data_IF_692779813644
#
_entry.id   IF_692779813644
#
_cell.length_a   1.000
_cell.length_b   1.000
_cell.length_c   1.000
_cell.angle_alpha   90.00
_cell.angle_beta   90.00
_cell.angle_gamma   90.00
#
_symmetry.space_group_name_H-M   'P 1'
#
loop_
_entity.id
_entity.type
_entity.pdbx_description
1 polymer ?
#
# COMPACT_ATOMS: atom_id res chain seq x y z
N UNK A 1 -0.65 -4.30 12.63
CA UNK A 1 -1.48 -5.60 13.25
C UNK A 1 -2.30 -4.07 14.44
N UNK A 2 -3.61 -4.23 14.88
CA UNK A 2 -4.76 -3.73 15.71
C UNK A 2 -4.33 -3.85 16.95
N UNK A 3 -4.44 -2.86 18.23
CA UNK A 3 -4.02 -3.03 19.51
C UNK A 3 -4.88 -4.06 19.69
N UNK A 4 -4.21 -5.10 20.75
CA UNK A 4 -4.60 -6.24 21.25
C UNK A 4 -5.30 -6.14 22.56
N UNK A 5 -5.27 -4.66 23.42
CA UNK A 5 -6.29 -4.06 24.22
C UNK A 5 -7.29 -4.05 24.16
N UNK A 6 -7.54 -3.36 22.81
CA UNK A 6 -8.77 -3.27 22.33
C UNK A 6 -9.81 -4.53 22.41
N UNK A 7 -9.11 -5.67 22.25
CA UNK A 7 -9.77 -6.56 21.72
C UNK A 7 -10.77 -7.27 23.05
N UNK A 8 -9.89 -6.80 24.41
CA UNK A 8 -10.26 -6.99 25.56
C UNK A 8 -11.23 -5.87 26.15
N UNK A 9 -11.23 -4.49 25.86
CA UNK A 9 -11.39 -3.76 26.35
C UNK A 9 -12.88 -3.13 25.88
N UNK A 10 -12.86 -3.72 24.66
CA UNK A 10 -13.82 -3.19 23.59
C UNK A 10 -14.36 -3.54 22.00
N UNK A 11 -14.72 -5.64 22.68
CA UNK A 11 -14.90 -5.69 20.83
C UNK A 11 -15.53 -5.73 20.35
N UNK A 12 -17.14 -4.98 20.95
CA UNK A 12 -17.92 -4.46 20.06
C UNK A 12 -17.38 -3.50 18.81
N UNK A 13 -16.30 -2.65 19.25
CA UNK A 13 -15.86 -1.48 17.99
C UNK A 13 -15.06 -2.42 17.20
N UNK A 14 -14.57 -3.52 17.35
CA UNK A 14 -13.95 -4.27 16.42
C UNK A 14 -14.84 -5.03 15.69
N UNK A 15 -16.36 -5.40 16.01
CA UNK A 15 -17.39 -6.00 15.35
C UNK A 15 -18.07 -4.97 14.24
N UNK A 16 -18.16 -4.05 14.76
CA UNK A 16 -18.56 -2.74 14.02
C UNK A 16 -17.86 -2.11 13.22
N UNK A 17 -16.48 -1.82 12.89
CA UNK A 17 -15.10 -1.88 12.39
C UNK A 17 -15.70 -2.62 10.90
N UNK A 18 -14.98 -4.63 11.49
CA UNK A 18 -15.80 -5.07 10.40
C UNK A 18 -17.14 -5.16 9.58
N UNK A 19 -18.09 -4.71 10.39
CA UNK A 19 -19.21 -4.30 9.63
C UNK A 19 -19.42 -3.46 8.50
N UNK A 20 -18.69 -2.42 8.86
CA UNK A 20 -18.85 -0.76 8.26
C UNK A 20 -17.44 -1.61 6.82
N UNK A 21 -16.65 -2.52 7.26
CA UNK A 21 -15.95 -2.88 5.77
C UNK A 21 -16.62 -4.07 5.14
N UNK A 22 -17.59 -4.34 5.20
CA UNK A 22 -18.15 -6.06 4.43
C UNK A 22 -17.24 -6.69 4.82
N UNK A 23 -16.97 -7.10 5.93
CA UNK A 23 -15.89 -8.04 6.75
C UNK A 23 -16.26 -9.00 7.62
N UNK A 24 -15.91 -10.31 7.44
CA UNK A 24 -16.47 -11.32 8.35
C UNK A 24 -15.50 -11.81 9.34
N UNK A 25 -14.73 -11.78 10.28
CA UNK A 25 -13.67 -12.55 11.07
C UNK A 25 -14.31 -13.17 12.52
N UNK A 26 -13.80 -14.59 12.53
CA UNK A 26 -14.06 -15.43 13.48
C UNK A 26 -13.77 -14.38 14.78
N UNK A 27 -13.71 -14.03 15.39
CA UNK A 27 -13.64 -12.88 16.64
C UNK A 27 -13.82 -14.03 17.85
N UNK A 28 -14.58 -14.40 17.55
CA UNK A 28 -15.09 -15.45 18.98
C UNK A 28 -13.74 -16.07 19.14
N UNK A 29 -13.22 -16.92 17.79
CA UNK A 29 -11.89 -17.62 18.27
C UNK A 29 -10.85 -17.17 19.09
N UNK A 30 -10.44 -15.61 18.12
CA UNK A 30 -9.68 -14.83 18.68
C UNK A 30 -9.85 -15.34 20.08
N UNK A 31 -10.80 -14.65 21.12
CA UNK A 31 -11.01 -14.53 22.08
C UNK A 31 -10.38 -15.96 22.99
N UNK A 32 -10.81 -17.18 22.18
CA UNK A 32 -10.47 -18.26 22.56
C UNK A 32 -9.46 -18.67 22.71
N UNK A 33 -8.54 -18.44 21.64
CA UNK A 33 -7.05 -18.43 21.87
C UNK A 33 -6.13 -17.51 22.41
N UNK A 34 -6.82 -16.60 22.82
CA UNK A 34 -6.12 -15.06 23.64
C UNK A 34 -6.58 -15.92 25.07
N UNK A 35 -7.55 -16.45 25.61
CA UNK A 35 -7.66 -17.07 26.92
C UNK A 35 -7.19 -18.21 26.59
N UNK A 36 -6.80 -19.25 25.80
CA UNK A 36 -5.59 -20.71 26.19
C UNK A 36 -4.44 -20.35 26.31
N UNK A 37 -4.08 -19.04 25.63
CA UNK A 37 -2.73 -18.65 25.72
C UNK A 37 -2.32 -18.40 26.86
N UNK A 38 -3.40 -17.58 27.50
CA UNK A 38 -2.73 -16.78 28.94
C UNK A 38 -2.91 -18.15 30.05
N UNK A 39 -3.79 -18.93 29.84
CA UNK A 39 -3.87 -20.31 30.93
C UNK A 39 -2.57 -21.31 30.01
N UNK A 40 -2.29 -21.54 29.66
CA UNK A 40 -0.81 -22.32 28.98
C UNK A 40 0.39 -21.49 29.78
N UNK A 41 0.22 -20.05 29.49
CA UNK A 41 1.32 -19.24 29.79
C UNK A 41 1.63 -19.49 31.64
N UNK A 42 0.52 -19.65 32.26
CA UNK A 42 0.49 -19.81 33.88
C UNK A 42 0.84 -21.29 33.99
N UNK A 43 0.34 -21.84 33.13
CA UNK A 43 0.51 -23.50 33.68
C UNK A 43 1.92 -23.62 33.24
N UNK A 44 2.51 -23.21 32.43
CA UNK A 44 4.12 -23.11 31.90
C UNK A 44 4.54 -22.59 33.23
N UNK A 45 4.71 -21.61 33.80
CA UNK A 45 5.16 -20.88 34.79
C UNK A 45 5.22 -21.90 36.08
N UNK A 46 3.78 -22.41 36.49
CA UNK A 46 3.74 -23.25 37.59
C UNK A 46 4.69 -24.23 37.03
N UNK A 47 4.85 -24.92 35.92
CA UNK A 47 5.67 -26.10 35.74
C UNK A 47 7.11 -26.08 36.02
N UNK A 48 7.43 -24.75 35.53
CA UNK A 48 8.89 -24.20 35.92
C UNK A 48 9.15 -24.08 37.09
N UNK A 49 8.41 -23.19 37.60
CA UNK A 49 8.28 -23.38 39.13
C UNK A 49 8.34 -24.92 39.79
N UNK A 50 7.61 -25.40 39.86
CA UNK A 50 8.13 -27.01 40.32
C UNK A 50 9.35 -27.41 40.20
N UNK A 51 9.59 -27.50 39.32
CA UNK A 51 10.77 -28.10 38.38
C UNK A 51 11.73 -27.31 39.17
N UNK A 52 12.30 -25.98 39.01
CA UNK A 52 13.58 -25.47 40.24
C UNK A 52 13.30 -25.59 41.45
N UNK A 53 12.13 -26.13 42.07
CA UNK A 53 12.13 -26.31 43.54
C UNK A 53 12.30 -27.94 43.86
N UNK A 54 12.63 -28.92 43.00
CA UNK A 54 12.39 -30.69 42.75
C UNK A 54 14.43 -30.10 42.42
N UNK A 55 14.79 -29.60 41.46
CA UNK A 55 15.81 -29.36 41.35
C UNK A 55 16.99 -29.21 42.83
N UNK A 56 16.19 -28.04 43.06
CA UNK A 56 16.90 -27.60 44.28
C UNK A 56 17.15 -28.77 45.44
N UNK A 57 15.97 -29.34 45.64
CA UNK A 57 15.62 -30.80 46.90
C UNK A 57 16.83 -31.77 46.36
N UNK A 58 16.96 -31.85 44.61
CA UNK A 58 17.43 -33.20 44.52
C UNK A 58 19.32 -32.49 44.99
N UNK A 59 19.59 -30.89 44.43
CA UNK A 59 21.05 -30.80 45.04
C UNK A 59 20.99 -30.87 46.34
N UNK A 60 20.24 -30.60 47.40
CA UNK A 60 20.30 -30.95 49.03
C UNK A 60 20.54 -32.22 49.35
N UNK A 61 19.38 -33.17 48.69
CA UNK A 61 19.64 -34.64 49.14
C UNK A 61 20.99 -35.37 48.54
N UNK A 62 21.34 -34.61 47.32
CA UNK A 62 22.94 -35.35 46.74
C UNK A 62 24.05 -34.97 47.84
N UNK A 63 23.66 -33.81 48.21
CA UNK A 63 24.88 -33.20 49.26
C UNK A 63 25.13 -34.13 50.31
N UNK A 64 23.89 -34.57 51.03
CA UNK A 64 23.56 -35.19 52.25
C UNK A 64 23.61 -36.84 51.90
N UNK A 65 24.15 -37.29 50.94
CA UNK A 65 24.07 -38.81 50.46
C UNK A 65 22.25 -39.77 50.08
N UNK A 66 21.73 -38.91 50.47
CA UNK A 66 20.28 -39.25 50.65
C UNK A 66 19.67 -39.64 49.00
N UNK A 67 18.41 -40.45 49.09
CA UNK A 67 18.01 -41.15 47.64
C UNK A 67 17.31 -40.38 47.01
N UNK A 68 17.59 -40.08 45.32
CA UNK A 68 16.68 -39.04 45.06
C UNK A 68 15.96 -39.78 43.75
N UNK A 69 16.37 -40.69 43.98
CA UNK A 69 15.31 -41.66 42.63
C UNK A 69 14.16 -41.17 42.25
N UNK A 70 12.85 -40.80 43.42
CA UNK A 70 11.47 -40.78 43.18
C UNK A 70 11.51 -38.89 42.55
N UNK A 71 12.44 -37.90 43.27
CA UNK A 71 12.38 -36.73 42.56
C UNK A 71 13.09 -36.65 41.05
N UNK A 72 13.94 -37.36 40.83
CA UNK A 72 14.63 -37.75 39.47
C UNK A 72 13.40 -37.90 38.26
N UNK A 73 12.58 -39.05 38.80
CA UNK A 73 11.44 -39.33 37.70
C UNK A 73 10.54 -38.22 38.21
N UNK A 74 9.66 -37.62 39.28
CA UNK A 74 9.17 -36.49 39.14
C UNK A 74 9.34 -35.38 38.29
N UNK A 75 10.85 -35.26 37.97
CA UNK A 75 11.36 -34.12 37.42
C UNK A 75 11.29 -34.51 36.27
N UNK A 76 11.77 -35.74 35.21
CA UNK A 76 11.66 -36.11 33.85
C UNK A 76 9.88 -36.08 33.59
N UNK A 77 9.14 -36.36 34.38
CA UNK A 77 7.50 -35.84 34.16
C UNK A 77 6.93 -34.82 34.17
N UNK A 78 7.51 -34.10 34.97
CA UNK A 78 7.12 -32.64 34.57
C UNK A 78 8.14 -31.84 33.46
N UNK A 79 9.60 -32.39 33.13
CA UNK A 79 9.74 -32.26 31.78
C UNK A 79 9.08 -32.58 31.01
N UNK A 80 8.64 -33.97 30.55
CA UNK A 80 7.50 -34.27 29.55
C UNK A 80 6.67 -33.15 29.18
N UNK A 81 5.61 -33.21 30.60
CA UNK A 81 4.53 -31.69 30.42
C UNK A 81 5.01 -30.75 30.10
N UNK A 82 6.18 -29.61 30.08
CA UNK A 82 6.68 -28.77 30.00
C UNK A 82 6.97 -29.17 28.44
N UNK A 83 7.45 -29.91 27.80
CA UNK A 83 7.23 -29.94 26.63
C UNK A 83 6.01 -29.82 25.58
N UNK A 84 4.94 -30.81 25.99
CA UNK A 84 4.11 -30.58 25.58
C UNK A 84 3.12 -29.61 25.24
N UNK A 85 2.86 -29.08 27.01
CA UNK A 85 2.23 -27.25 26.96
C UNK A 85 3.26 -26.09 26.21
N UNK A 86 4.55 -26.44 25.89
CA UNK A 86 5.58 -25.42 25.28
C UNK A 86 4.99 -25.71 23.58
N UNK A 87 4.84 -27.00 23.21
CA UNK A 87 4.52 -27.02 21.65
C UNK A 87 3.13 -26.53 21.44
N UNK A 88 2.10 -26.58 22.36
CA UNK A 88 1.03 -26.20 22.38
C UNK A 88 0.42 -25.07 22.43
N UNK A 89 1.51 -24.36 23.40
CA UNK A 89 1.76 -22.92 22.98
C UNK A 89 2.23 -22.13 22.25
N UNK A 90 2.89 -23.21 21.69
CA UNK A 90 3.89 -22.51 20.36
C UNK A 90 2.65 -22.01 19.28
N UNK A 91 1.57 -23.59 19.11
CA UNK A 91 0.80 -23.69 17.89
C UNK A 91 -0.35 -22.82 18.47
N UNK A 92 -1.27 -22.58 19.60
CA UNK A 92 -2.05 -21.56 19.90
C UNK A 92 -1.38 -19.96 19.49
N UNK A 93 -0.37 -19.47 19.61
CA UNK A 93 0.69 -18.48 19.68
C UNK A 93 0.75 -17.91 18.15
N UNK A 94 1.05 -19.20 16.78
CA UNK A 94 1.01 -18.83 16.20
C UNK A 94 -0.35 -18.36 15.34
N UNK A 95 -1.34 -19.55 15.79
CA UNK A 95 -2.83 -19.16 15.35
C UNK A 95 -2.93 -17.98 15.63
N UNK A 96 -2.94 -17.23 16.91
CA UNK A 96 -3.45 -16.08 17.59
C UNK A 96 -2.76 -15.06 16.70
N UNK A 97 -1.45 -15.12 16.38
CA UNK A 97 -0.71 -14.04 15.44
C UNK A 97 -1.36 -13.99 14.08
N UNK A 98 -1.36 -15.29 13.77
CA UNK A 98 -2.37 -15.00 12.22
C UNK A 98 -3.55 -14.67 12.14
N UNK A 99 -4.93 -14.83 13.16
CA UNK A 99 -5.92 -14.26 13.23
C UNK A 99 -5.80 -12.74 13.70
N UNK A 100 -5.24 -12.31 14.33
CA UNK A 100 -4.99 -11.20 14.51
C UNK A 100 -4.54 -10.46 13.59
N UNK A 101 -3.31 -10.64 13.25
CA UNK A 101 -2.93 -10.13 12.01
C UNK A 101 -3.85 -9.54 10.96
N UNK A 102 -4.61 -10.62 10.73
CA UNK A 102 -5.97 -10.57 9.54
C UNK A 102 -6.96 -9.71 10.02
N UNK A 103 -6.75 -8.65 11.15
CA UNK A 103 -7.96 -7.91 11.86
C UNK A 103 -7.50 -6.52 10.95
N UNK A 104 -8.29 -5.84 9.74
CA UNK A 104 -7.94 -4.53 9.40
C UNK A 104 -7.83 -3.74 10.42
N UNK A 105 -6.98 -2.52 10.04
CA UNK A 105 -7.22 -1.01 10.97
C UNK A 105 -8.04 -0.51 10.89
N UNK A 106 -8.67 0.50 11.87
CA UNK A 106 -9.99 1.44 12.08
C UNK A 106 -9.23 2.23 11.22
N UNK A 107 -10.36 2.95 10.73
CA UNK A 107 -10.82 3.70 9.14
C UNK A 107 -10.51 5.04 10.05
N UNK A 108 -10.51 6.15 9.59
CA UNK A 108 -10.60 7.73 10.23
C UNK A 108 -11.80 7.89 9.34
N UNK A 109 -13.08 9.07 10.69
CA UNK A 109 -14.23 9.21 10.72
C UNK A 109 -14.92 9.97 9.56
N UNK A 110 -13.78 10.62 8.85
CA UNK A 110 -14.41 11.36 7.92
C UNK A 110 -14.12 10.63 6.29
N UNK A 111 -13.68 9.32 6.28
CA UNK A 111 -14.16 8.32 5.19
C UNK A 111 -15.50 8.24 4.86
N UNK A 112 -15.85 7.97 3.67
CA UNK A 112 -17.56 7.49 3.30
C UNK A 112 -17.72 5.89 3.78
N UNK A 113 -19.02 5.99 4.16
CA UNK A 113 -18.94 4.60 4.55
C UNK A 113 -19.84 3.93 3.23
N UNK A 114 -19.63 2.65 2.72
CA UNK A 114 -19.56 1.93 1.78
C UNK A 114 -19.43 0.87 1.42
N UNK A 115 -20.13 0.43 0.21
CA UNK A 115 -19.93 -1.42 -0.21
C UNK A 115 -18.34 -1.48 -0.73
N UNK A 116 -18.18 -0.95 -1.71
CA UNK A 116 -17.19 -0.96 -2.95
C UNK A 116 -16.85 -0.15 -3.52
N UNK A 117 -16.00 0.06 -4.75
CA UNK A 117 -15.23 1.34 -5.25
C UNK A 117 -16.69 1.98 -5.84
N UNK A 118 -18.08 1.94 -5.82
CA UNK A 118 -18.83 2.77 -6.45
C UNK A 118 -19.48 3.72 -5.31
N UNK A 119 -19.04 3.72 -4.31
CA UNK A 119 -19.05 4.38 -3.10
C UNK A 119 -17.96 5.09 -2.66
N UNK A 120 -16.91 5.61 -3.52
CA UNK A 120 -16.02 5.93 -3.03
C UNK A 120 -16.54 7.62 -3.99
N UNK A 121 -15.87 8.90 -3.31
CA UNK A 121 -16.44 10.26 -3.73
C UNK A 121 -14.99 10.76 -3.94
N UNK A 122 -15.22 11.22 -5.15
CA UNK A 122 -14.86 12.32 -5.79
C UNK A 122 -14.45 13.94 -5.05
N UNK A 123 -13.19 13.86 -4.86
CA UNK A 123 -12.82 15.25 -4.06
C UNK A 123 -12.25 16.35 -4.82
N UNK A 124 -11.89 16.36 -5.76
CA UNK A 124 -10.99 17.21 -6.86
C UNK A 124 -11.03 16.69 -7.85
N UNK A 125 -10.91 17.81 -9.15
CA UNK A 125 -10.59 17.54 -10.59
C UNK A 125 -9.36 18.01 -11.06
N UNK A 126 -8.57 17.90 -11.88
CA UNK A 126 -7.93 18.41 -13.02
C UNK A 126 -7.53 17.84 -13.99
N UNK A 127 -8.21 19.28 -14.95
CA UNK A 127 -8.50 19.11 -16.53
C UNK A 127 -7.44 19.46 -17.57
N UNK A 128 -6.39 19.59 -16.67
CA UNK A 128 -4.91 19.96 -17.85
C UNK A 128 -4.97 21.66 -17.64
N UNK A 129 -5.29 22.35 -17.32
CA UNK A 129 -5.30 23.51 -16.64
C UNK A 129 -6.02 24.09 -15.37
N UNK A 130 -7.47 23.64 -14.79
CA UNK A 130 -7.65 24.36 -13.84
C UNK A 130 -7.99 23.29 -13.00
N UNK A 131 -8.11 23.41 -11.28
CA UNK A 131 -7.84 22.90 -10.26
C UNK A 131 -9.28 23.47 -9.76
N UNK A 132 -10.32 22.42 -9.88
CA UNK A 132 -11.42 22.37 -9.11
C UNK A 132 -12.04 21.64 -7.96
N UNK A 133 -12.22 21.90 -7.08
CA UNK A 133 -12.90 21.27 -6.16
C UNK A 133 -13.93 20.77 -5.62
N UNK A 134 -14.45 19.82 -5.61
CA UNK A 134 -15.91 19.15 -5.66
C UNK A 134 -16.63 20.08 -3.84
N UNK A 135 -15.59 20.55 -2.96
CA UNK A 135 -16.23 21.44 -2.15
C UNK A 135 -16.63 22.65 -1.81
N UNK A 136 -16.49 23.31 -3.04
CA UNK A 136 -17.00 24.79 -3.55
C UNK A 136 -17.94 24.57 -4.77
N UNK A 137 -18.60 23.52 -5.32
CA UNK A 137 -20.00 22.79 -5.20
C UNK A 137 -20.66 22.30 -4.43
N UNK A 138 -20.40 21.94 -2.85
CA UNK A 138 -21.28 21.44 -1.92
C UNK A 138 -21.53 22.81 -0.42
N UNK A 139 -20.82 23.64 -0.67
CA UNK A 139 -20.67 24.83 -0.05
C UNK A 139 -21.50 26.23 0.46
N UNK A 140 -22.50 26.37 -1.00
CA UNK A 140 -23.24 27.29 -1.24
C UNK A 140 -24.82 26.90 -0.53
N UNK A 141 -24.92 27.15 0.77
CA UNK A 141 -26.60 26.82 0.99
C UNK A 141 -27.24 28.15 0.98
N UNK A 142 -28.17 28.26 -0.48
CA UNK A 142 -28.90 29.15 -0.52
C UNK A 142 -29.69 28.34 -1.90
N UNK A 143 -30.83 28.64 -1.76
CA UNK A 143 -32.04 27.71 -2.74
C UNK A 143 -31.91 28.61 -4.23
N UNK A 144 -31.43 29.17 -4.66
CA UNK A 144 -31.23 29.58 -5.96
C UNK A 144 -29.97 28.46 -6.25
N UNK A 145 -29.45 28.34 -5.86
CA UNK A 145 -28.01 27.61 -5.94
C UNK A 145 -28.94 26.05 -6.45
N UNK A 146 -29.29 25.18 -5.58
CA UNK A 146 -30.01 24.07 -5.46
C UNK A 146 -30.44 23.77 -6.73
N UNK A 147 -30.97 24.78 -7.72
CA UNK A 147 -31.69 24.58 -9.29
C UNK A 147 -30.56 24.27 -9.97
N UNK A 148 -29.46 25.40 -9.93
CA UNK A 148 -28.47 25.21 -11.11
C UNK A 148 -27.49 24.20 -10.63
N UNK A 149 -27.53 23.12 -9.39
CA UNK A 149 -26.87 22.19 -8.55
C UNK A 149 -27.28 21.47 -9.14
N UNK A 150 -28.84 20.80 -9.40
CA UNK A 150 -29.99 19.70 -9.64
C UNK A 150 -29.69 19.62 -10.84
N UNK A 151 -29.42 21.41 -11.91
CA UNK A 151 -29.35 21.07 -12.93
C UNK A 151 -28.15 20.78 -13.24
N UNK A 152 -26.76 20.90 -12.91
CA UNK A 152 -25.87 20.65 -13.16
C UNK A 152 -25.11 18.74 -13.01
N UNK A 153 -26.31 18.54 -11.43
CA UNK A 153 -26.68 17.59 -11.12
C UNK A 153 -27.43 16.11 -12.24
N UNK A 154 -28.20 16.71 -12.66
CA UNK A 154 -29.00 16.48 -13.72
C UNK A 154 -28.17 16.12 -14.99
N UNK A 155 -27.23 17.04 -15.39
CA UNK A 155 -26.75 17.02 -16.80
C UNK A 155 -25.31 16.16 -16.56
N UNK A 156 -24.84 15.87 -14.95
CA UNK A 156 -23.88 14.87 -14.84
C UNK A 156 -24.64 13.22 -14.66
N UNK A 157 -25.80 13.10 -14.58
CA UNK A 157 -26.52 11.86 -15.08
C UNK A 157 -26.10 11.93 -16.64
N UNK A 158 -26.07 12.52 -17.51
CA UNK A 158 -26.00 12.40 -18.65
C UNK A 158 -24.50 12.57 -19.35
N UNK A 159 -23.58 11.96 -18.71
CA UNK A 159 -22.13 10.99 -19.83
C UNK A 159 -21.09 12.23 -20.12
N UNK A 160 -21.41 13.17 -19.68
CA UNK A 160 -20.79 13.97 -20.45
C UNK A 160 -19.75 14.97 -19.82
N UNK A 161 -20.16 15.26 -18.03
CA UNK A 161 -19.42 16.05 -17.42
C UNK A 161 -18.19 15.94 -16.91
N UNK A 162 -17.94 14.41 -17.06
CA UNK A 162 -16.30 13.71 -16.65
C UNK A 162 -15.46 13.34 -17.75
N UNK A 163 -15.76 14.60 -18.61
CA UNK A 163 -14.27 14.99 -19.83
C UNK A 163 -13.69 15.79 -19.73
N UNK A 164 -12.32 16.12 -19.37
CA UNK A 164 -11.26 16.89 -19.69
C UNK A 164 -12.20 18.19 -20.93
N UNK A 165 -12.43 19.54 -20.68
CA UNK A 165 -12.29 20.47 -21.31
C UNK A 165 -11.81 20.63 -22.51
N UNK A 166 -10.47 20.04 -22.68
CA UNK A 166 -9.67 20.11 -24.09
C UNK A 166 -9.85 18.74 -24.56
N UNK A 167 -10.78 17.55 -23.96
CA UNK A 167 -10.98 16.18 -24.49
C UNK A 167 -12.47 17.13 -25.96
N UNK A 168 -13.55 17.75 -25.26
CA UNK A 168 -14.24 18.41 -26.18
C UNK A 168 -13.90 19.11 -27.19
N UNK A 169 -12.32 20.04 -27.33
CA UNK A 169 -12.55 20.37 -28.19
C UNK A 169 -11.47 19.32 -29.59
N UNK A 170 -10.85 18.54 -29.05
CA UNK A 170 -10.31 17.42 -29.72
C UNK A 170 -11.84 16.34 -30.90
N UNK A 171 -12.67 15.84 -30.12
CA UNK A 171 -13.72 15.57 -30.60
C UNK A 171 -14.59 16.00 -31.40
N UNK A 172 -14.15 17.49 -31.95
CA UNK A 172 -14.92 18.66 -33.23
C UNK A 172 -13.90 18.08 -34.66
N UNK A 173 -12.76 17.77 -34.10
CA UNK A 173 -11.91 17.31 -35.69
C UNK A 173 -12.11 15.44 -35.90
N UNK A 174 -12.96 14.89 -35.15
CA UNK A 174 -12.77 13.39 -35.48
C UNK A 174 -11.88 12.38 -35.49
N UNK A 175 -10.97 13.04 -35.28
CA UNK A 175 -9.68 11.70 -35.41
C UNK A 175 -9.75 10.56 -34.09
N UNK A 176 -10.09 9.30 -34.25
CA UNK A 176 -10.45 8.41 -33.44
C UNK A 176 -9.44 8.36 -32.88
N UNK A 177 -8.72 8.45 -30.87
CA UNK A 177 -7.95 8.15 -30.50
C UNK A 177 -7.65 6.97 -30.45
N UNK A 178 -6.17 6.57 -30.25
CA UNK A 178 -5.42 5.18 -30.70
C UNK A 178 -5.57 4.91 -29.28
N UNK A 179 -5.52 3.44 -28.84
CA UNK A 179 -5.50 3.03 -27.35
C UNK A 179 -3.82 2.92 -27.41
N UNK A 180 -2.66 2.98 -26.12
CA UNK A 180 -1.63 2.75 -25.71
C UNK A 180 -1.11 1.58 -26.89
N UNK A 181 -1.50 0.34 -27.00
CA UNK A 181 -1.50 -0.73 -27.22
C UNK A 181 -1.26 -0.16 -29.27
N UNK A 182 -1.91 0.14 -29.65
CA UNK A 182 -2.44 0.58 -31.23
C UNK A 182 -0.93 1.55 -31.60
N UNK A 183 -1.19 2.63 -30.58
CA UNK A 183 0.21 3.69 -31.13
C UNK A 183 1.60 2.70 -30.49
N UNK A 184 1.99 1.85 -29.47
CA UNK A 184 2.94 1.59 -29.31
C UNK A 184 3.44 0.05 -30.61
N UNK A 185 2.87 -0.29 -30.98
CA UNK A 185 2.83 -1.24 -31.62
C UNK A 185 3.12 -0.17 -33.50
N UNK A 186 2.43 0.49 -33.67
CA UNK A 186 2.44 1.47 -34.75
C UNK A 186 4.23 2.15 -34.67
N UNK A 187 4.87 2.69 -33.48
CA UNK A 187 5.57 3.50 -33.59
C UNK A 187 6.94 2.45 -33.00
N UNK A 188 6.77 0.88 -32.91
CA UNK A 188 7.91 -0.07 -32.35
C UNK A 188 8.38 0.17 -30.64
N UNK A 189 7.27 0.72 -29.73
CA UNK A 189 7.82 0.93 -28.58
C UNK A 189 7.24 -0.04 -27.99
N UNK A 190 6.73 -1.56 -28.20
CA UNK A 190 6.67 -2.58 -27.02
C UNK A 190 6.53 -3.62 -27.91
N UNK A 191 6.96 -4.62 -27.67
CA UNK A 191 6.99 -6.20 -27.96
C UNK A 191 6.52 -7.08 -26.71
N UNK A 192 5.43 -7.45 -27.28
CA UNK A 192 4.25 -8.39 -26.25
C UNK A 192 4.22 -9.31 -26.54
N UNK A 193 5.35 -10.09 -28.04
CA UNK A 193 5.08 -11.18 -28.69
C UNK A 193 6.15 -12.22 -28.11
N UNK A 194 7.25 -11.39 -28.18
CA UNK A 194 8.88 -11.75 -28.36
C UNK A 194 8.80 -12.09 -26.33
N UNK A 195 8.15 -11.12 -25.41
CA UNK A 195 7.95 -11.29 -24.14
C UNK A 195 6.70 -12.52 -23.77
N UNK A 196 5.88 -12.73 -24.58
CA UNK A 196 5.08 -13.50 -24.44
C UNK A 196 5.51 -15.18 -24.19
N UNK A 197 6.50 -15.09 -25.16
CA UNK A 197 6.77 -16.43 -25.37
C UNK A 197 8.23 -17.15 -24.64
N UNK A 198 8.68 -15.83 -23.68
CA UNK A 198 9.30 -16.29 -22.31
C UNK A 198 9.44 -16.29 -21.09
N UNK A 199 8.40 -15.10 -20.87
CA UNK A 199 7.50 -14.87 -19.47
C UNK A 199 5.94 -15.58 -19.33
N UNK A 200 5.95 -15.23 -20.73
CA UNK A 200 4.27 -15.60 -20.64
C UNK A 200 3.29 -14.43 -20.49
N UNK A 201 1.76 -14.26 -20.77
CA UNK A 201 0.74 -12.81 -20.20
C UNK A 201 1.32 -11.57 -18.86
N UNK A 202 1.24 -10.60 -19.82
CA UNK A 202 1.23 -9.35 -19.19
C UNK A 202 2.70 -9.33 -18.80
N UNK A 203 3.62 -9.26 -19.44
CA UNK A 203 5.11 -9.02 -19.71
C UNK A 203 5.30 -8.37 -21.19
N UNK A 204 6.27 -7.96 -21.26
CA UNK A 204 6.49 -6.95 -22.33
C UNK A 204 8.08 -7.07 -22.12
N UNK A 205 8.57 -5.95 -23.52
CA UNK A 205 9.83 -5.46 -23.55
C UNK A 205 9.59 -4.25 -24.06
N UNK A 206 10.07 -3.47 -23.26
CA UNK A 206 9.96 -1.62 -23.70
C UNK A 206 11.13 -1.38 -24.73
N UNK A 207 10.67 -0.70 -25.75
CA UNK A 207 11.59 -0.32 -26.42
C UNK A 207 12.11 0.92 -26.73
N UNK A 208 13.52 1.32 -27.46
CA UNK A 208 13.92 2.52 -28.05
C UNK A 208 13.32 3.53 -27.44
N UNK A 209 12.58 4.81 -27.54
CA UNK A 209 12.12 6.03 -26.88
C UNK A 209 11.35 5.76 -25.77
N UNK A 210 10.59 4.68 -25.68
CA UNK A 210 9.49 4.71 -24.81
C UNK A 210 10.69 4.04 -23.49
N UNK A 211 11.63 3.67 -23.21
CA UNK A 211 12.59 3.08 -22.32
C UNK A 211 12.87 4.33 -21.70
N UNK A 212 13.40 5.47 -22.79
CA UNK A 212 13.92 6.62 -22.58
C UNK A 212 13.10 7.63 -21.48
N UNK A 213 12.05 7.29 -22.02
CA UNK A 213 10.70 7.90 -21.12
C UNK A 213 10.19 7.24 -19.72
N UNK A 214 10.42 6.39 -19.98
CA UNK A 214 10.33 5.81 -18.49
C UNK A 214 11.28 5.91 -17.61
N UNK A 215 12.30 5.90 -18.12
CA UNK A 215 13.38 6.64 -17.54
C UNK A 215 13.91 8.07 -16.72
N UNK A 216 13.05 8.83 -17.66
CA UNK A 216 12.82 10.43 -17.61
C UNK A 216 11.70 10.70 -16.72
N UNK A 217 11.41 10.04 -16.52
CA UNK A 217 9.34 10.19 -15.10
C UNK A 217 10.38 9.89 -14.33
N UNK A 218 10.96 8.45 -13.78
CA UNK A 218 11.82 8.07 -12.84
C UNK A 218 12.91 9.23 -12.10
N UNK A 219 13.35 9.86 -13.32
CA UNK A 219 14.82 10.56 -12.99
C UNK A 219 13.57 12.06 -12.59
N UNK A 220 13.12 12.48 -13.24
CA UNK A 220 11.90 13.46 -12.69
C UNK A 220 11.60 13.32 -11.41
N UNK A 221 10.85 12.07 -11.31
CA UNK A 221 10.24 11.90 -10.00
C UNK A 221 11.31 12.15 -8.69
N UNK A 222 12.45 11.70 -9.09
CA UNK A 222 13.65 11.55 -7.81
C UNK A 222 14.28 12.96 -7.50
N UNK A 223 14.22 13.84 -8.35
CA UNK A 223 14.83 15.30 -8.72
C UNK A 223 13.39 15.69 -7.90
N UNK A 224 12.32 15.74 -8.31
CA UNK A 224 11.31 16.52 -7.40
C UNK A 224 11.16 15.92 -6.03
N UNK A 225 11.42 15.03 -5.90
CA UNK A 225 11.00 14.44 -4.20
C UNK A 225 12.38 15.17 -3.32
N UNK A 226 13.39 15.43 -4.03
CA UNK A 226 14.48 15.49 -3.54
C UNK A 226 14.60 17.08 -2.90
N UNK A 227 13.77 18.16 -4.27
CA UNK A 227 13.31 19.33 -3.70
C UNK A 227 12.21 19.20 -2.69
N UNK A 228 11.46 18.10 -2.65
CA UNK A 228 10.80 17.81 -1.25
C UNK A 228 11.07 17.59 0.15
N UNK A 229 12.34 17.44 0.23
CA UNK A 229 13.26 17.26 1.42
C UNK A 229 12.96 15.42 1.44
N UNK A 230 13.33 14.46 0.64
CA UNK A 230 12.88 13.14 0.62
C UNK A 230 14.38 12.66 0.87
N UNK A 231 14.52 11.92 1.16
CA UNK A 231 15.95 10.69 1.94
C UNK A 231 15.56 9.90 0.09
N UNK A 232 16.38 9.83 -0.81
CA UNK A 232 15.74 8.50 -2.07
C UNK A 232 16.72 7.81 -1.14
N UNK A 233 16.13 6.84 -1.87
CA UNK A 233 16.69 4.86 -1.07
C UNK A 233 16.57 4.34 -2.52
N UNK A 234 17.17 3.30 -2.88
CA UNK A 234 17.39 1.82 -3.39
C UNK A 234 16.90 1.02 -2.50
N UNK A 235 16.00 0.40 -1.90
CA UNK A 235 15.99 -0.76 -1.30
C UNK A 235 16.08 -1.72 -2.20
N UNK A 236 16.29 -3.20 -1.15
CA UNK A 236 16.32 -4.54 -1.24
C UNK A 236 15.25 -4.95 -1.96
N UNK A 237 15.05 -5.71 -2.94
CA UNK A 237 13.86 -6.19 -4.11
C UNK A 237 13.29 -7.65 -3.41
N UNK A 238 14.19 -8.00 -2.44
CA UNK A 238 13.98 -9.01 -1.93
C UNK A 238 13.45 -8.91 -0.39
N UNK A 239 12.61 -9.46 0.94
CA UNK A 239 12.72 -9.37 2.36
C UNK A 239 12.51 -10.43 2.54
N UNK A 240 12.70 -10.79 3.92
CA UNK A 240 12.31 -11.45 4.83
C UNK A 240 10.87 -11.82 4.85
N UNK A 241 9.79 -13.01 5.10
CA UNK A 241 8.69 -13.16 5.25
C UNK A 241 8.18 -12.39 7.11
N UNK A 242 9.42 -11.99 8.47
CA UNK A 242 8.89 -11.30 8.97
C UNK A 242 8.82 -9.85 8.82
N UNK A 243 9.36 -9.03 8.02
CA UNK A 243 9.52 -7.68 7.56
C UNK A 243 8.62 -7.82 6.44
N UNK A 244 7.79 -8.91 5.48
CA UNK A 244 6.87 -8.93 4.27
C UNK A 244 5.08 -9.01 5.25
N UNK A 245 5.13 -10.01 6.98
CA UNK A 245 4.47 -9.77 7.38
C UNK A 245 3.89 -8.58 7.97
N UNK A 246 4.84 -7.86 8.65
CA UNK A 246 5.12 -6.36 9.08
C UNK A 246 4.47 -5.48 8.33
N UNK A 247 4.75 -5.28 6.97
CA UNK A 247 4.44 -4.45 6.39
C UNK A 247 3.16 -4.41 5.48
N UNK A 248 2.48 -5.57 5.78
CA UNK A 248 1.02 -6.00 5.25
C UNK A 248 0.57 -7.19 5.66
N UNK A 249 -0.63 -7.31 5.26
CA UNK A 249 -1.27 -8.68 5.66
C UNK A 249 -0.97 -9.85 4.65
N UNK A 250 0.19 -10.55 5.31
CA UNK A 250 0.55 -11.45 4.18
C UNK A 250 -0.41 -12.63 3.64
N UNK A 251 -0.93 -13.14 4.49
CA UNK A 251 -2.51 -13.73 4.00
C UNK A 251 -3.12 -13.64 3.02
N UNK A 252 -3.15 -12.39 2.93
CA UNK A 252 -4.23 -12.06 1.25
C UNK A 252 -3.34 -12.17 0.69
N UNK A 253 -2.15 -11.28 0.68
CA UNK A 253 -0.92 -11.05 -0.30
C UNK A 253 -0.33 -12.35 -0.85
N UNK A 254 -0.61 -13.67 -0.19
CA UNK A 254 0.76 -15.19 -0.46
C UNK A 254 -0.04 -15.44 -2.07
N UNK A 255 -0.95 -15.23 -2.66
CA UNK A 255 -1.38 -15.54 -4.06
C UNK A 255 -0.60 -14.22 -4.86
N UNK A 256 -0.70 -13.17 -4.48
CA UNK A 256 -0.33 -11.79 -4.98
C UNK A 256 1.13 -11.73 -4.98
N UNK A 257 1.68 -12.24 -4.22
CA UNK A 257 3.40 -11.70 -4.25
C UNK A 257 4.09 -13.03 -4.25
N UNK A 258 5.23 -12.84 -5.62
CA UNK A 258 6.31 -13.72 -6.23
C UNK A 258 7.11 -14.74 -4.60
N UNK A 259 7.13 -15.25 -4.02
CA UNK A 259 8.10 -16.49 -2.56
C UNK A 259 9.09 -16.89 -3.69
N UNK A 260 10.08 -16.17 -3.23
CA UNK A 260 11.72 -17.50 -3.75
C UNK A 260 11.33 -18.80 -2.64
N UNK A 261 11.53 -19.88 -3.98
CA UNK A 261 11.60 -21.37 -3.39
C UNK A 261 12.82 -21.67 -2.59
N UNK A 262 12.65 -22.35 -1.44
CA UNK A 262 13.08 -22.79 -0.67
C UNK A 262 14.44 -21.56 0.26
N UNK A 263 13.77 -20.43 0.03
CA UNK A 263 14.32 -19.35 0.39
C UNK A 263 12.85 -18.85 1.36
N UNK A 264 13.48 -17.77 2.67
CA UNK A 264 12.88 -16.92 3.42
C UNK A 264 12.95 -15.90 2.77
N UNK A 265 12.31 -15.67 1.75
CA UNK A 265 12.52 -14.62 0.92
C UNK A 265 11.22 -14.58 -0.21
N UNK A 266 10.73 -13.00 -0.03
CA UNK A 266 9.57 -12.74 -0.97
C UNK A 266 10.13 -11.73 -1.45
N UNK A 267 9.72 -11.02 -3.35
CA UNK A 267 9.59 -10.42 -4.18
C UNK A 267 9.19 -8.93 -3.46
N UNK A 268 9.32 -7.84 -3.61
CA UNK A 268 8.49 -6.87 -3.25
C UNK A 268 7.33 -6.48 -4.71
N UNK A 269 5.98 -6.45 -3.82
CA UNK A 269 4.79 -5.83 -4.65
C UNK A 269 5.42 -4.21 -4.92
N UNK A 270 5.83 -3.73 -3.97
CA UNK A 270 5.96 -2.14 -4.18
C UNK A 270 7.33 -2.19 -2.93
N UNK A 271 8.18 -0.70 -3.08
CA UNK A 271 9.30 -0.35 -2.12
C UNK A 271 8.66 -0.21 -1.07
N UNK A 272 7.47 0.46 -0.76
CA UNK A 272 6.79 0.39 0.75
C UNK A 272 7.20 -0.37 1.56
N UNK A 273 6.88 -2.18 1.50
CA UNK A 273 7.21 -3.11 1.68
C UNK A 273 8.64 -3.24 2.40
N UNK A 274 10.05 -2.82 2.27
CA UNK A 274 11.01 -2.85 2.43
C UNK A 274 11.24 -1.49 3.36
N UNK A 275 10.85 -0.40 2.78
CA UNK A 275 10.52 0.78 3.46
C UNK A 275 10.07 0.56 4.71
N UNK A 276 8.91 0.41 4.93
CA UNK A 276 7.78 0.19 6.12
C UNK A 276 8.77 -0.66 7.24
N UNK A 277 9.50 -1.54 6.61
CA UNK A 277 10.71 -2.54 7.55
C UNK A 277 11.63 -2.26 8.00
N UNK A 278 11.84 -0.76 6.67
CA UNK A 278 13.86 -0.60 7.38
C UNK A 278 14.07 0.06 8.84
N UNK A 279 13.27 0.35 9.47
CA UNK A 279 13.62 0.46 11.22
C UNK A 279 13.10 -0.39 12.06
N UNK A 280 12.70 -1.63 11.36
CA UNK A 280 11.95 -2.86 12.37
C UNK A 280 13.10 -3.12 13.56
N UNK A 281 11.92 -3.16 14.66
CA UNK A 281 12.85 -2.96 15.94
C UNK A 281 13.58 -2.39 17.10
N UNK A 282 13.23 -0.71 16.09
CA UNK A 282 14.04 0.21 16.73
C UNK A 282 12.98 1.35 17.64
N UNK A 283 14.08 2.06 17.70
CA UNK A 283 13.47 3.44 18.66
C UNK A 283 14.15 4.83 18.03
N UNK A 284 13.64 5.44 17.47
CA UNK A 284 13.84 6.42 16.77
C UNK A 284 13.64 8.16 17.99
N UNK A 285 14.80 8.32 17.28
CA UNK A 285 14.98 9.30 18.24
C UNK A 285 13.94 10.53 17.45
N UNK A 286 12.77 11.00 18.52
CA UNK A 286 11.75 11.85 18.18
C UNK A 286 11.83 13.01 17.69
N UNK A 287 13.66 13.86 17.82
CA UNK A 287 13.86 15.06 17.08
C UNK A 287 14.06 14.83 15.19
N UNK A 288 14.37 13.18 14.72
CA UNK A 288 14.64 12.64 13.86
C UNK A 288 13.08 12.70 13.33
N UNK A 289 11.76 12.90 13.39
CA UNK A 289 10.64 12.80 12.83
C UNK A 289 10.30 14.16 12.08
N UNK A 290 9.71 14.21 11.23
CA UNK A 290 9.49 12.94 10.34
C UNK A 290 11.06 12.44 9.48
N UNK A 291 10.56 11.48 9.39
CA UNK A 291 11.62 10.68 8.33
C UNK A 291 11.13 10.42 7.09
N UNK A 292 11.20 10.77 5.94
CA UNK A 292 10.77 11.13 4.75
C UNK A 292 11.43 10.28 3.52
N UNK A 293 11.00 9.51 2.90
CA UNK A 293 12.10 8.23 1.94
C UNK A 293 10.93 8.32 0.52
N UNK A 294 11.95 8.40 -0.37
CA UNK A 294 11.68 8.02 -1.48
C UNK A 294 11.86 6.64 -2.34
N UNK A 295 11.67 5.88 -2.38
CA UNK A 295 11.97 4.71 -2.80
C UNK A 295 11.61 4.26 -4.07
N UNK A 296 12.45 3.55 -4.91
CA UNK A 296 12.66 3.73 -6.51
C UNK A 296 13.27 1.99 -6.17
N UNK A 297 11.89 1.26 -7.04
CA UNK A 297 12.11 -0.03 -7.10
C UNK A 297 11.55 -0.18 -8.13
N UNK A 298 11.93 -1.60 -8.56
CA UNK A 298 10.73 -2.45 -9.90
C UNK A 298 10.06 -3.63 -9.03
N UNK A 299 8.86 -3.55 -9.24
CA UNK A 299 7.71 -4.01 -8.36
C UNK A 299 7.01 -5.26 -8.67
N UNK A 300 6.49 -6.40 -8.43
CA UNK A 300 6.83 -7.97 -8.90
C UNK A 300 5.33 -8.30 -8.08
N UNK A 301 4.08 -8.75 -9.19
CA UNK A 301 3.04 -8.88 -8.62
C UNK A 301 2.47 -10.00 -9.47
N UNK A 302 1.72 -10.49 -9.19
CA UNK A 302 1.56 -12.71 -9.66
C UNK A 302 0.02 -11.86 -10.45
N UNK A 303 -0.50 -10.33 -9.98
CA UNK A 303 -1.68 -9.96 -10.58
C UNK A 303 -2.83 -10.98 -10.44
N UNK A 304 -2.71 -12.00 -9.54
CA UNK A 304 -4.01 -12.82 -9.05
C UNK A 304 -5.63 -12.44 -8.91
N UNK A 305 -6.73 -13.12 -9.49
CA UNK A 305 -7.63 -12.37 -9.02
C UNK A 305 -8.34 -11.14 -10.42
N UNK A 306 -7.12 -10.70 -10.97
CA UNK A 306 -7.43 -10.05 -11.92
C UNK A 306 -8.14 -10.35 -13.41
N UNK A 307 -8.69 -11.25 -13.18
CA UNK A 307 -8.90 -11.96 -14.40
C UNK A 307 -9.94 -11.56 -15.69
N UNK A 308 -9.59 -11.24 -16.76
CA UNK A 308 -10.23 -10.53 -17.72
C UNK A 308 -10.05 -8.76 -17.85
N UNK A 309 -9.52 -8.28 -16.48
CA UNK A 309 -9.44 -7.01 -16.84
C UNK A 309 -7.88 -6.85 -16.87
N UNK A 310 -7.56 -5.77 -18.31
CA UNK A 310 -6.62 -5.35 -18.61
C UNK A 310 -5.22 -6.73 -19.11
N UNK A 311 -6.02 -7.69 -20.08
CA UNK A 311 -5.09 -8.76 -20.60
C UNK A 311 -3.93 -8.52 -21.21
N UNK A 312 -3.63 -7.12 -22.04
CA UNK A 312 -3.07 -6.72 -22.83
C UNK A 312 -2.76 -5.18 -22.58
N UNK A 313 -1.47 -4.59 -22.97
CA UNK A 313 -0.94 -3.70 -22.95
C UNK A 313 -0.05 -3.78 -21.61
N UNK A 314 0.59 -2.39 -21.15
CA UNK A 314 1.33 -2.39 -20.34
C UNK A 314 0.65 -1.51 -18.70
N UNK A 315 -0.69 -1.40 -18.73
CA UNK A 315 -1.05 -0.49 -17.81
C UNK A 315 -1.41 -1.47 -16.50
N UNK A 316 -1.19 -3.07 -16.87
CA UNK A 316 -1.27 -4.23 -15.48
C UNK A 316 -0.67 -5.32 -15.65
N UNK A 317 0.42 -5.26 -15.53
CA UNK A 317 1.72 -6.53 -15.48
C UNK A 317 2.56 -7.07 -14.07
N UNK A 318 3.11 -8.06 -14.58
CA UNK A 318 3.76 -8.89 -13.40
C UNK A 318 4.70 -8.09 -12.40
N UNK A 319 5.54 -7.02 -13.75
CA UNK A 319 6.55 -6.44 -13.14
C UNK A 319 6.69 -5.12 -13.78
N UNK A 320 6.81 -3.95 -13.12
CA UNK A 320 6.60 -2.28 -12.99
C UNK A 320 7.65 -1.56 -12.43
N UNK A 321 7.62 -0.14 -12.81
CA UNK A 321 8.74 0.54 -12.18
C UNK A 321 7.98 1.36 -11.23
N UNK A 322 8.35 2.28 -10.00
CA UNK A 322 7.48 2.70 -9.25
C UNK A 322 8.26 3.24 -8.59
N UNK A 323 8.33 4.88 -8.12
CA UNK A 323 9.03 5.85 -7.26
C UNK A 323 7.75 6.04 -6.09
N UNK A 324 7.87 6.06 -4.77
CA UNK A 324 7.67 5.72 -4.35
C UNK A 324 7.82 6.33 -2.69
N UNK A 325 6.67 7.63 -2.16
CA UNK A 325 6.88 8.41 -0.82
C UNK A 325 6.15 7.41 0.07
N UNK A 326 7.38 7.57 1.22
CA UNK A 326 6.97 6.43 2.99
C UNK A 326 7.67 7.59 3.95
N UNK A 327 7.09 7.92 5.08
CA UNK A 327 7.11 8.56 6.08
C UNK A 327 7.23 8.33 7.34
N UNK A 328 7.80 8.26 8.29
CA UNK A 328 7.35 7.88 9.48
C UNK A 328 7.50 9.07 10.19
N UNK A 329 6.18 9.07 11.15
CA UNK A 329 5.93 10.45 11.77
C UNK A 329 5.23 10.50 12.79
N UNK A 330 5.53 11.70 13.66
CA UNK A 330 5.10 11.45 15.32
C UNK A 330 3.04 11.45 15.00
N UNK A 331 2.22 10.37 15.48
CA UNK A 331 0.94 10.44 15.52
C UNK A 331 0.65 11.93 15.46
N UNK A 332 0.48 12.89 16.00
CA UNK A 332 -0.21 14.22 16.55
C UNK A 332 -0.17 14.86 14.74
N UNK A 333 0.96 14.34 13.61
CA UNK A 333 1.03 15.39 12.19
C UNK A 333 1.04 14.51 11.46
N UNK A 334 0.16 13.46 11.63
CA UNK A 334 0.10 12.36 10.78
C UNK A 334 -0.76 12.77 9.44
N UNK A 335 -2.24 12.95 9.81
CA UNK A 335 -2.83 13.62 9.16
C UNK A 335 -2.54 14.85 8.25
N UNK A 336 -1.78 15.91 8.95
CA UNK A 336 -1.20 16.97 7.59
C UNK A 336 -0.44 16.51 6.83
N UNK A 337 0.22 15.66 7.65
CA UNK A 337 1.21 15.05 6.07
C UNK A 337 0.64 13.97 5.22
N UNK A 338 -0.57 13.70 5.44
CA UNK A 338 -1.13 12.56 4.73
C UNK A 338 -1.44 13.75 3.44
N UNK A 339 -2.20 14.57 3.71
CA UNK A 339 -2.78 15.91 2.88
C UNK A 339 -1.50 16.72 2.08
N UNK A 340 -0.07 16.47 2.52
CA UNK A 340 1.03 17.17 2.33
C UNK A 340 1.54 15.93 0.80
N UNK A 341 1.28 14.79 1.08
CA UNK A 341 1.86 13.68 0.38
C UNK A 341 0.81 13.90 -0.72
N UNK A 342 -0.38 14.07 -0.84
CA UNK A 342 -1.61 13.75 -1.92
C UNK A 342 -1.32 15.35 -2.46
N UNK A 343 -0.74 16.27 -2.07
CA UNK A 343 -0.63 17.24 -3.07
C UNK A 343 0.90 17.77 -3.68
N UNK A 344 2.17 16.04 -3.29
CA UNK A 344 2.64 16.48 -4.12
C UNK A 344 2.47 15.56 -4.98
N UNK A 345 1.77 14.70 -4.78
CA UNK A 345 1.44 13.59 -6.09
C UNK A 345 0.57 14.71 -6.90
N UNK A 346 -0.34 15.15 -6.68
CA UNK A 346 -1.53 16.30 -7.24
C UNK A 346 -0.47 16.88 -8.12
N UNK A 347 0.49 17.69 -7.99
CA UNK A 347 1.26 18.66 -8.37
C UNK A 347 2.19 18.15 -9.26
N UNK A 348 2.77 17.14 -9.02
CA UNK A 348 3.54 16.22 -9.73
C UNK A 348 2.60 15.48 -11.21
N UNK A 349 1.23 15.29 -11.04
CA UNK A 349 0.87 14.93 -12.55
C UNK A 349 -0.18 16.41 -13.10
N UNK A 350 -0.09 17.67 -12.12
CA UNK A 350 -0.57 18.84 -12.89
C UNK A 350 0.81 19.23 -13.30
N UNK A 351 2.11 19.05 -13.37
CA UNK A 351 3.12 19.38 -13.78
C UNK A 351 3.41 18.95 -15.50
N UNK A 352 3.07 17.54 -15.51
CA UNK A 352 3.02 16.40 -16.10
C UNK A 352 1.68 16.81 -17.26
N UNK A 353 0.86 17.80 -16.61
CA UNK A 353 -0.49 17.90 -17.66
C UNK A 353 -1.46 16.88 -17.91
N UNK A 354 -1.19 16.26 -17.14
CA UNK A 354 -1.92 14.82 -17.05
C UNK A 354 -3.58 15.21 -16.62
N UNK A 355 -4.61 14.65 -17.36
CA UNK A 355 -5.72 15.10 -16.65
C UNK A 355 -5.80 14.14 -15.58
N UNK A 356 -6.68 14.32 -14.22
CA UNK A 356 -6.89 13.55 -13.42
C UNK A 356 -8.43 13.70 -12.25
N UNK A 357 -8.76 13.02 -11.57
CA UNK A 357 -9.75 13.29 -10.54
C UNK A 357 -8.89 12.57 -9.29
N UNK A 358 -8.90 13.11 -8.15
CA UNK A 358 -9.00 12.24 -7.00
C UNK A 358 -9.99 12.30 -5.85
N UNK A 359 -10.13 10.75 -5.67
CA UNK A 359 -10.81 9.95 -5.06
C UNK A 359 -10.46 9.71 -3.37
N UNK A 360 -11.42 10.09 -2.66
CA UNK A 360 -11.40 9.16 -1.56
C UNK A 360 -11.67 7.52 -1.08
N UNK A 361 -11.43 6.72 -1.31
CA UNK A 361 -11.90 5.51 -0.81
C UNK A 361 -12.92 4.99 0.87
N UNK A 362 -14.03 4.74 -0.08
CA UNK A 362 -15.31 4.12 1.49
C UNK A 362 -14.46 2.81 2.26
N UNK A 363 -15.51 3.20 3.25
CA UNK A 363 -14.84 1.57 3.61
C UNK A 363 -14.87 0.29 3.54
N UNK A 364 -15.32 -0.26 2.41
CA UNK A 364 -15.86 -1.24 1.82
C UNK A 364 -14.49 -1.58 0.56
N UNK A 365 -14.19 -0.18 0.00
CA UNK A 365 -13.02 -0.77 -0.70
C UNK A 365 -11.48 -0.26 -0.26
N UNK A 366 -11.19 0.41 1.36
CA UNK A 366 -10.35 0.58 1.58
C UNK A 366 -9.60 -0.67 1.99
N UNK A 367 -7.93 -0.63 1.66
CA UNK A 367 -6.85 -1.24 2.25
C UNK A 367 -7.01 -1.66 3.79
N UNK A 368 -6.94 -2.99 3.89
CA UNK A 368 -6.88 -3.57 5.05
C UNK A 368 -5.68 -2.77 6.00
N UNK A 369 -4.48 -2.36 5.76
CA UNK A 369 -3.72 -1.61 6.57
C UNK A 369 -3.63 -0.51 6.68
N UNK A 370 -4.57 0.38 6.34
CA UNK A 370 -4.98 1.78 5.81
C UNK A 370 -6.01 2.42 6.55
N UNK A 371 -5.72 3.67 6.98
CA UNK A 371 -7.19 4.35 7.93
C UNK A 371 -7.70 4.75 7.20
N UNK A 372 -7.10 5.62 5.85
CA UNK A 372 -7.44 6.54 5.07
C UNK A 372 -6.57 6.35 3.46
N UNK A 373 -7.38 6.28 2.69
CA UNK A 373 -6.96 6.49 1.41
C UNK A 373 -7.43 7.60 0.26
N UNK A 374 -6.85 7.89 -0.30
CA UNK A 374 -6.93 8.87 -1.49
C UNK A 374 -6.15 7.79 -2.39
N UNK A 375 -7.12 8.08 -4.13
CA UNK A 375 -6.80 7.62 -5.03
C UNK A 375 -6.67 9.05 -6.27
N UNK A 376 -5.84 8.98 -7.00
CA UNK A 376 -5.42 9.67 -8.00
C UNK A 376 -5.57 8.95 -9.32
N UNK A 377 -6.16 9.21 -10.11
CA UNK A 377 -7.28 8.71 -11.21
C UNK A 377 -7.04 9.30 -12.55
N UNK A 378 -6.23 9.23 -13.37
CA UNK A 378 -5.73 9.97 -14.26
C UNK A 378 -6.92 9.25 -15.64
N UNK A 379 -7.16 10.64 -16.46
CA UNK A 379 -8.01 10.35 -17.22
C UNK A 379 -7.52 9.32 -18.92
N UNK A 380 -8.11 8.64 -19.31
CA UNK A 380 -7.54 7.55 -20.41
C UNK A 380 -7.99 7.75 -21.85
N UNK A 381 -8.28 8.74 -22.26
CA UNK A 381 -9.07 9.07 -23.51
C UNK A 381 -9.85 7.62 -24.09
N UNK A 382 -8.65 6.94 -24.79
CA UNK A 382 -9.18 5.96 -25.34
C UNK A 382 -9.79 4.67 -24.63
N UNK A 383 -9.89 4.29 -23.45
CA UNK A 383 -10.51 4.21 -22.79
C UNK A 383 -12.02 4.88 -22.36
N UNK A 384 -11.99 6.43 -22.69
CA UNK A 384 -13.10 7.28 -21.84
C UNK A 384 -13.55 6.86 -20.34
N UNK A 385 -12.09 6.82 -19.52
CA UNK A 385 -12.83 6.48 -18.10
C UNK A 385 -11.54 7.16 -17.43
N UNK A 386 -11.72 7.62 -15.98
CA UNK A 386 -10.54 7.46 -15.58
C UNK A 386 -10.28 6.39 -14.29
N UNK A 387 -8.92 6.21 -14.22
CA UNK A 387 -8.48 4.51 -14.10
C UNK A 387 -6.92 5.39 -12.66
N UNK A 388 -6.92 4.54 -11.97
CA UNK A 388 -6.16 4.43 -10.77
C UNK A 388 -4.42 4.36 -11.37
N UNK A 389 -4.28 5.50 -10.86
CA UNK A 389 -2.51 5.57 -11.07
C UNK A 389 -1.64 5.83 -10.00
N UNK A 390 -1.67 5.97 -9.28
CA UNK A 390 -1.57 6.57 -7.07
C UNK A 390 -2.59 6.30 -6.43
N UNK A 391 -2.10 6.10 -5.65
CA UNK A 391 -2.60 5.56 -4.25
C UNK A 391 -1.90 6.39 -2.86
N UNK A 392 -2.55 7.34 -2.38
CA UNK A 392 -2.23 7.38 -0.62
C UNK A 392 -2.27 7.13 0.13
N UNK A 393 -2.36 6.46 1.62
CA UNK A 393 -2.34 6.30 2.29
C UNK A 393 -1.83 6.86 3.80
N UNK A 394 -2.41 7.05 4.72
CA UNK A 394 -2.21 6.70 6.19
C UNK A 394 -2.87 5.39 7.09
N UNK A 395 -1.50 5.12 7.23
CA UNK A 395 -1.52 3.61 8.12
C UNK A 395 -1.40 3.46 9.61
N UNK A 396 -1.56 4.74 10.19
CA UNK A 396 -1.52 5.09 11.78
C UNK A 396 -0.29 4.15 12.15
N UNK A 397 -0.88 3.94 13.37
CA UNK A 397 0.41 2.73 14.18
C UNK A 397 0.34 1.29 13.78
N UNK A 398 -0.47 0.96 12.24
CA UNK A 398 -0.83 -0.70 12.17
C UNK A 398 0.64 -1.06 11.91
N UNK A 399 1.28 -0.68 10.86
CA UNK A 399 2.87 -1.42 10.52
C UNK A 399 3.88 -1.27 11.34
N UNK A 400 4.14 -0.10 12.21
CA UNK A 400 4.57 0.10 13.24
C UNK A 400 5.02 -0.68 14.37
N UNK A 401 3.28 -1.12 15.01
CA UNK A 401 3.10 -2.12 15.89
C UNK A 401 3.51 -3.11 15.55
N UNK A 402 2.80 -3.84 14.16
CA UNK A 402 3.58 -4.93 14.02
C UNK A 402 5.22 -5.30 13.82
N UNK A 403 5.79 -4.14 13.14
CA UNK A 403 7.33 -4.10 12.99
C UNK A 403 8.27 -3.48 14.52
N UNK A 404 7.50 -3.31 15.51
CA UNK A 404 8.06 -2.87 16.67
C UNK A 404 8.75 -1.38 16.53
N UNK A 405 8.21 -0.71 15.87
CA UNK A 405 9.07 0.55 15.43
C UNK A 405 8.30 2.18 16.59
N UNK A 406 9.33 2.39 17.25
CA UNK A 406 8.79 3.33 17.98
C UNK A 406 9.71 4.80 18.35
N UNK A 407 9.01 6.10 18.85
CA UNK A 407 10.34 7.05 18.87
C UNK A 407 10.11 7.46 20.51
N UNK A 408 10.93 8.18 21.04
CA UNK A 408 10.92 8.90 22.29
C UNK A 408 11.58 9.89 21.88
N UNK A 409 11.17 11.38 22.72
CA UNK A 409 11.90 12.59 22.49
C UNK A 409 12.87 12.65 23.26
N UNK A 410 12.78 12.31 24.72
CA UNK A 410 13.76 11.68 25.59
C UNK A 410 14.23 10.42 26.03
N UNK A 411 15.35 10.24 26.37
CA UNK A 411 16.15 8.69 27.05
C UNK A 411 15.46 8.14 28.36
N UNK A 412 14.37 9.25 28.74
CA UNK A 412 13.51 8.98 30.38
C UNK A 412 12.17 8.75 30.01
N UNK A 413 11.62 8.94 28.70
CA UNK A 413 10.41 8.80 28.18
C UNK A 413 9.96 7.58 28.08
N UNK A 414 8.39 7.15 28.13
CA UNK A 414 7.64 5.81 27.34
C UNK A 414 8.17 5.79 26.18
N UNK A 415 8.13 4.84 25.13
CA UNK A 415 8.16 4.96 23.61
C UNK A 415 6.99 4.76 23.37
N UNK A 416 6.65 5.62 22.11
CA UNK A 416 5.56 5.67 21.78
C UNK A 416 5.78 4.78 20.14
N UNK A 417 4.81 4.54 19.29
CA UNK A 417 4.34 4.15 18.06
C UNK A 417 4.48 5.12 17.22
N UNK A 418 5.54 5.05 16.36
CA UNK A 418 5.08 6.10 15.10
C UNK A 418 4.27 5.81 14.31
N UNK A 419 3.67 7.13 13.74
CA UNK A 419 2.67 6.43 12.22
C UNK A 419 3.74 6.14 11.04
N UNK A 420 3.08 5.93 10.13
CA UNK A 420 3.49 5.02 8.63
C UNK A 420 2.29 6.14 7.58
N UNK A 421 3.11 6.51 6.30
CA UNK A 421 2.20 6.80 5.63
C UNK A 421 3.17 6.32 4.34
N UNK A 422 2.55 6.17 3.38
CA UNK A 422 3.01 5.79 2.08
C UNK A 422 1.86 6.23 1.01
N UNK A 423 2.73 7.01 -0.48
CA UNK A 423 2.06 7.46 -1.51
C UNK A 423 2.17 6.98 -2.20
N UNK A 424 2.15 6.28 -3.44
CA UNK A 424 2.48 6.21 -4.94
C UNK A 424 2.88 7.97 -5.47
N UNK A 425 4.43 8.21 -5.96
CA UNK A 425 4.25 9.21 -6.67
C UNK A 425 3.99 8.72 -8.09
N UNK A 426 4.53 7.96 -8.49
CA UNK A 426 4.73 7.96 -10.09
C UNK A 426 4.79 6.00 -10.19
N UNK A 427 3.59 5.26 -10.93
CA UNK A 427 3.85 4.04 -11.02
C UNK A 427 4.17 4.37 -12.91
N UNK A 428 5.54 4.15 -13.08
CA UNK A 428 6.06 4.53 -14.62
C UNK A 428 4.99 3.97 -15.45
N UNK A 429 4.81 2.41 -15.70
CA UNK A 429 3.96 2.00 -16.68
C UNK A 429 2.55 2.60 -17.13
N UNK A 430 1.79 2.92 -15.87
CA UNK A 430 0.70 3.54 -16.09
C UNK A 430 0.53 5.13 -16.84
N UNK A 431 1.75 5.73 -16.21
CA UNK A 431 2.15 6.99 -16.69
C UNK A 431 2.02 7.18 -18.19
N UNK A 432 3.15 5.81 -18.12
CA UNK A 432 3.04 5.83 -19.63
C UNK A 432 2.31 5.69 -20.77
N UNK A 433 1.27 4.96 -20.39
CA UNK A 433 -0.02 4.46 -20.52
C UNK A 433 -0.75 6.02 -20.72
N UNK A 434 -1.08 6.59 -19.84
CA UNK A 434 -1.46 8.02 -19.73
C UNK A 434 -0.82 9.07 -20.28
N UNK A 435 0.58 9.31 -20.78
CA UNK A 435 1.30 10.00 -21.72
C UNK A 435 0.72 9.49 -23.08
N UNK A 436 1.59 7.90 -23.61
CA UNK A 436 0.82 7.39 -24.60
C UNK A 436 -0.65 8.36 -25.39
N UNK A 437 -1.90 8.16 -24.40
CA UNK A 437 -2.60 8.71 -24.73
C UNK A 437 -3.38 9.90 -25.05
N UNK A 438 -2.97 10.67 -23.87
CA UNK A 438 -3.33 12.29 -23.48
C UNK A 438 -2.55 13.11 -24.90
N UNK A 439 -1.72 12.75 -25.20
CA UNK A 439 -0.40 12.96 -25.99
C UNK A 439 0.18 12.75 -27.68
N UNK A 440 -1.14 12.31 -27.74
CA UNK A 440 -1.24 11.65 -29.36
C UNK A 440 -1.06 13.17 -30.11
N UNK A 441 -0.65 13.28 -31.10
CA UNK A 441 -0.49 14.31 -32.35
C UNK A 441 -1.26 13.55 -33.55
N UNK A 442 -1.39 15.05 -33.88
CA UNK A 442 -2.08 14.74 -35.15
C UNK A 442 -1.50 14.08 -36.25
N UNK A 443 0.30 13.78 -37.00
CA UNK A 443 0.80 13.15 -37.40
C UNK A 443 1.35 11.96 -36.91
N UNK A 444 0.55 11.39 -35.73
CA UNK A 444 0.34 9.57 -35.25
C UNK A 444 1.48 9.50 -34.46
N UNK A 445 2.17 10.81 -33.89
CA UNK A 445 3.63 10.35 -32.44
C UNK A 445 2.96 10.87 -31.47
N UNK A 446 3.85 10.74 -30.54
CA UNK A 446 3.94 11.02 -28.72
C UNK A 446 4.48 12.58 -28.77
N UNK A 447 3.45 13.32 -28.28
CA UNK A 447 5.04 14.84 -28.01
C UNK A 447 5.19 14.37 -26.40
N UNK A 448 6.39 14.64 -26.05
CA UNK A 448 6.82 14.74 -24.68
C UNK A 448 6.94 15.39 -23.58
N UNK A 449 6.02 15.33 -22.53
CA UNK A 449 6.08 16.72 -22.03
C UNK A 449 6.85 17.37 -21.43
N UNK A 450 6.73 18.81 -21.53
CA UNK A 450 7.90 19.87 -21.48
C UNK A 450 8.73 19.33 -20.53
N UNK A 451 8.26 18.77 -19.49
CA UNK A 451 9.40 18.69 -18.01
C UNK A 451 10.34 17.63 -18.18
N UNK A 452 9.41 16.80 -19.09
CA UNK A 452 11.00 15.11 -19.11
C UNK A 452 11.60 15.87 -20.34
N UNK A 453 11.08 16.41 -21.40
CA UNK A 453 12.27 16.88 -22.58
C UNK A 453 13.87 17.03 -21.93
N UNK A 454 14.13 17.65 -21.22
CA UNK A 454 15.28 17.49 -20.40
C UNK A 454 16.18 16.72 -19.93
N UNK A 455 15.06 15.38 -19.79
CA UNK A 455 15.72 13.93 -19.53
C UNK A 455 15.88 13.23 -21.15
N UNK A 456 15.22 13.94 -21.82
CA UNK A 456 15.30 13.09 -23.08
C UNK A 456 16.31 13.20 -24.46
N UNK A 457 16.71 14.35 -24.01
CA UNK A 457 17.96 14.84 -24.37
C UNK A 457 17.31 16.04 -25.57
N UNK A 458 16.10 16.78 -24.62
CA UNK A 458 15.80 17.83 -25.51
C UNK A 458 14.56 17.13 -26.59
N UNK A 459 13.97 16.15 -26.65
CA UNK A 459 13.46 15.21 -27.70
C UNK A 459 12.24 15.59 -27.65
N UNK A 460 11.59 16.17 -28.53
CA UNK A 460 9.86 16.99 -28.09
C UNK A 460 8.68 16.19 -29.02
N UNK A 461 9.24 14.74 -29.23
CA UNK A 461 8.19 13.70 -29.88
C UNK A 461 8.73 12.69 -30.27
N UNK A 462 7.96 11.70 -29.93
CA UNK A 462 8.08 10.23 -30.37
C UNK A 462 7.46 9.68 -31.78
N UNK A 463 8.29 9.16 -32.67
CA UNK A 463 7.95 8.56 -33.85
C UNK A 463 8.51 7.85 -34.08
N UNK A 464 8.15 6.90 -34.98
CA UNK A 464 8.48 5.41 -35.83
C UNK A 464 10.20 5.83 -36.14
N UNK A 465 11.19 5.24 -35.79
CA UNK A 465 12.47 5.70 -35.91
C UNK A 465 12.81 4.48 -38.17
N UNK A 466 12.82 5.12 -38.46
CA UNK A 466 13.30 4.46 -39.98
C UNK A 466 14.54 3.88 -40.10
#
# INVERSE_FOLDING_TARGET
MIDSKILKENPSLIKEMLKKRNMELPIGDLFNLDKNRRQLTIELQNLYHKKNIIAKEIATKKKTKVETNNQIEEMSQIGEKIKDFESKNKLNDETYKKLLSSIPNFFHSSIPIGNDEKDNKIIRFFNGKKFSNTSEIYSTENDQSKIKINNIIESQNNNDINKPDHYQQQQQQQKKIKSHIEIANELDLVDFERAGKIAGARFYFLKNDLVKLGLALTNFAIDYLMEKEYTVVQPPYMIKKEAMEGAVILNDFEETIYKIENEDLYMIGTSEHPLASMHMNEIIEGKKLPLRYAGISPCFRKEAGAHGKDMKGIFRVHQFEKVEQFVFINPDKSWEEHEKMLEITEKFYEILEIPFRTIVLCSGDLGKVSAKTYDLEAWFPAQNAYREICSCSNCTDYQSRSLKIRYRNNPNEETKLVHTLNSTLVAVQRTLVAIMENYQTASETIRVPTVLQKYMNNKEEIELKT
#
